data_IF_141407089439
#
_entry.id   IF_141407089439
#
_cell.length_a   1.000
_cell.length_b   1.000
_cell.length_c   1.000
_cell.angle_alpha   90.00
_cell.angle_beta   90.00
_cell.angle_gamma   90.00
#
_symmetry.space_group_name_H-M   'P 1'
#
loop_
_entity.id
_entity.type
_entity.pdbx_description
1 polymer ?
#
# COMPACT_ATOMS: atom_id res chain seq x y z
N UNK A 1 21.09 -22.76 6.77
CA UNK A 1 22.02 -21.87 6.66
C UNK A 1 22.10 -20.98 5.29
N UNK A 2 21.64 -21.25 4.08
CA UNK A 2 21.75 -20.14 3.22
C UNK A 2 20.65 -19.12 3.29
N UNK A 3 19.39 -18.78 3.98
CA UNK A 3 18.46 -18.10 3.95
C UNK A 3 18.84 -17.06 5.15
N UNK A 4 19.12 -17.69 6.11
CA UNK A 4 19.76 -16.99 7.56
C UNK A 4 21.14 -16.18 7.16
N UNK A 5 21.94 -16.72 6.41
CA UNK A 5 23.07 -16.08 6.13
C UNK A 5 22.72 -14.62 4.94
N UNK A 6 22.34 -15.20 4.09
CA UNK A 6 21.73 -13.84 3.48
C UNK A 6 20.62 -12.93 4.01
N UNK A 7 20.08 -13.49 4.57
CA UNK A 7 19.35 -12.09 5.99
C UNK A 7 20.45 -11.78 6.68
N UNK A 8 21.32 -12.27 7.39
CA UNK A 8 22.61 -11.36 7.74
C UNK A 8 23.19 -10.47 6.87
N UNK A 9 23.76 -11.11 5.39
CA UNK A 9 24.32 -9.89 4.69
C UNK A 9 23.34 -8.99 3.71
N UNK A 10 21.80 -9.26 4.14
CA UNK A 10 21.21 -7.86 3.97
C UNK A 10 21.08 -7.11 5.30
N UNK A 11 20.96 -7.28 6.23
CA UNK A 11 21.00 -6.42 7.72
C UNK A 11 22.39 -5.49 8.00
N UNK A 12 23.28 -6.91 7.70
CA UNK A 12 24.70 -6.02 8.07
C UNK A 12 25.15 -4.93 6.89
N UNK A 13 24.74 -4.81 5.47
CA UNK A 13 24.81 -3.71 4.77
C UNK A 13 24.37 -2.38 5.63
N UNK A 14 23.26 -2.46 5.84
CA UNK A 14 22.24 -1.48 6.77
C UNK A 14 22.68 -1.23 7.98
N UNK A 15 23.64 -1.35 8.27
CA UNK A 15 24.97 -1.11 9.47
C UNK A 15 25.57 -0.04 8.96
N UNK A 16 26.34 -0.27 8.03
CA UNK A 16 27.11 0.94 7.37
C UNK A 16 26.49 1.90 6.54
N UNK A 17 24.81 2.22 6.75
CA UNK A 17 24.31 3.39 6.17
C UNK A 17 24.48 4.03 7.14
N UNK A 18 24.67 5.76 6.88
CA UNK A 18 24.41 6.46 7.63
C UNK A 18 23.19 7.08 7.38
N UNK A 19 22.47 7.27 8.90
CA UNK A 19 20.84 8.30 8.91
C UNK A 19 21.36 9.20 7.88
N UNK A 20 22.37 9.96 7.71
CA UNK A 20 22.25 11.15 6.96
C UNK A 20 22.12 10.39 5.21
N UNK A 21 22.79 9.41 4.96
CA UNK A 21 22.77 8.93 3.52
C UNK A 21 21.12 8.61 3.28
N UNK A 22 20.62 8.26 4.47
CA UNK A 22 19.13 7.73 4.23
C UNK A 22 18.40 8.66 4.11
N UNK A 23 18.55 9.65 4.67
CA UNK A 23 17.99 11.32 4.75
C UNK A 23 18.59 12.10 3.18
N UNK A 24 19.37 11.67 2.91
CA UNK A 24 19.74 12.49 1.32
C UNK A 24 18.74 12.74 0.31
N UNK A 25 18.23 11.63 0.20
CA UNK A 25 16.88 11.49 -1.50
C UNK A 25 15.80 12.62 -0.64
N UNK A 26 15.46 12.59 0.78
CA UNK A 26 14.61 13.37 0.83
C UNK A 26 14.80 14.88 0.56
N UNK A 27 15.81 15.44 1.29
CA UNK A 27 16.35 16.41 1.49
C UNK A 27 16.87 16.90 0.09
N UNK A 28 17.02 16.20 -1.07
CA UNK A 28 17.85 17.11 -2.35
C UNK A 28 15.73 16.77 -2.92
N UNK A 29 14.49 16.07 -2.49
CA UNK A 29 13.11 16.21 -3.06
C UNK A 29 12.86 17.62 -2.53
N UNK A 30 13.13 17.82 -1.00
CA UNK A 30 12.36 19.12 -0.28
C UNK A 30 13.05 20.63 -0.93
N UNK A 31 14.26 20.16 -1.47
CA UNK A 31 15.07 21.40 -1.90
C UNK A 31 13.87 22.04 -3.42
N UNK A 32 13.81 21.25 -3.90
CA UNK A 32 12.85 21.28 -4.91
C UNK A 32 11.22 22.18 -4.82
N UNK A 33 11.41 23.37 -4.76
CA UNK A 33 10.33 24.02 -4.36
C UNK A 33 9.16 23.84 -5.38
N UNK A 34 9.56 24.11 -6.67
CA UNK A 34 8.48 24.18 -7.32
C UNK A 34 7.88 22.86 -8.15
N UNK A 35 8.47 21.47 -7.71
CA UNK A 35 8.45 20.52 -8.53
C UNK A 35 7.29 19.65 -7.92
N UNK A 36 7.09 19.18 -7.43
CA UNK A 36 6.52 18.60 -6.66
C UNK A 36 5.17 17.82 -6.98
N UNK A 37 4.43 17.93 -8.58
CA UNK A 37 3.84 17.31 -8.93
C UNK A 37 3.55 18.31 -10.47
N UNK A 38 4.00 17.62 -11.18
CA UNK A 38 3.97 17.81 -12.90
C UNK A 38 2.63 17.95 -13.52
N UNK A 39 2.06 18.48 -13.69
CA UNK A 39 0.73 17.85 -13.92
C UNK A 39 0.85 17.92 -15.49
N UNK A 40 1.44 18.48 -16.34
CA UNK A 40 1.40 18.52 -17.66
C UNK A 40 2.59 17.94 -18.44
N UNK A 41 3.63 16.81 -17.55
CA UNK A 41 4.56 15.79 -17.85
C UNK A 41 3.42 14.69 -17.79
N UNK A 42 3.00 14.27 -16.13
CA UNK A 42 2.34 13.21 -16.37
C UNK A 42 0.82 13.20 -17.11
N UNK A 43 0.16 14.14 -17.93
CA UNK A 43 -0.33 14.35 -18.21
C UNK A 43 -0.34 13.24 -19.59
N UNK A 44 0.93 13.72 -20.00
CA UNK A 44 1.71 13.72 -21.88
C UNK A 44 2.09 12.09 -21.51
N UNK A 45 2.65 11.56 -19.96
CA UNK A 45 3.10 10.56 -19.83
C UNK A 45 1.87 9.34 -20.02
N UNK A 46 0.68 9.72 -18.96
CA UNK A 46 -0.52 9.29 -18.81
C UNK A 46 -1.36 8.82 -20.67
N UNK A 47 -1.41 9.65 -21.45
CA UNK A 47 -1.69 9.71 -22.74
C UNK A 47 -0.88 8.75 -23.14
N UNK A 48 0.24 8.67 -22.80
CA UNK A 48 0.96 7.46 -24.05
C UNK A 48 1.05 6.29 -23.66
N UNK A 49 1.00 5.91 -22.11
CA UNK A 49 1.00 5.03 -21.48
C UNK A 49 -0.33 4.11 -22.31
N UNK A 50 -1.57 4.92 -22.04
CA UNK A 50 -2.76 4.14 -22.21
C UNK A 50 -3.35 4.27 -23.61
N UNK A 51 -2.55 4.90 -24.88
CA UNK A 51 -2.85 5.03 -26.13
C UNK A 51 -3.48 4.26 -27.03
N UNK A 52 -3.49 3.19 -26.58
CA UNK A 52 -4.00 1.82 -27.08
C UNK A 52 -5.52 1.18 -26.97
N UNK A 53 -6.11 1.96 -25.46
CA UNK A 53 -6.90 1.04 -24.72
C UNK A 53 -7.92 1.86 -24.70
N UNK A 54 -9.18 1.43 -24.94
CA UNK A 54 -10.70 2.30 -24.82
C UNK A 54 -10.86 2.72 -22.99
N UNK A 55 -11.76 3.46 -22.96
CA UNK A 55 -12.10 3.96 -21.75
C UNK A 55 -13.54 3.65 -21.30
N UNK A 56 -14.30 3.14 -22.16
CA UNK A 56 -15.61 2.55 -22.42
C UNK A 56 -15.66 1.57 -23.30
N UNK A 57 -17.05 1.10 -23.30
CA UNK A 57 -17.26 -0.59 -23.76
C UNK A 57 -17.65 -1.76 -22.99
N UNK A 58 -17.90 -2.78 -23.36
CA UNK A 58 -17.83 -3.69 -22.57
C UNK A 58 -16.83 -3.98 -21.15
N UNK A 59 -17.25 -4.14 -20.19
CA UNK A 59 -16.68 -4.11 -18.74
C UNK A 59 -15.86 -5.05 -18.42
N UNK A 60 -15.96 -6.49 -19.46
CA UNK A 60 -15.07 -7.41 -18.75
C UNK A 60 -13.98 -6.78 -20.10
N UNK A 61 -13.76 -6.75 -20.90
CA UNK A 61 -12.69 -6.57 -21.88
C UNK A 61 -11.71 -5.34 -21.65
N UNK A 62 -12.60 -4.29 -20.85
CA UNK A 62 -12.08 -3.42 -20.16
C UNK A 62 -10.91 -3.67 -19.14
N UNK A 63 -11.46 -4.93 -17.99
CA UNK A 63 -11.09 -5.56 -17.23
C UNK A 63 -9.87 -6.53 -17.92
N UNK A 64 -9.78 -7.12 -18.93
CA UNK A 64 -8.82 -7.95 -19.51
C UNK A 64 -8.10 -6.94 -19.85
N UNK A 65 -8.00 -5.74 -20.44
CA UNK A 65 -7.31 -5.54 -21.08
C UNK A 65 -6.03 -4.11 -20.39
N UNK A 66 -7.11 -3.68 -19.48
CA UNK A 66 -6.25 -2.83 -18.11
C UNK A 66 -5.35 -4.19 -17.36
N UNK A 67 -5.83 -5.40 -17.65
CA UNK A 67 -5.12 -5.72 -16.41
C UNK A 67 -3.59 -6.68 -16.92
N UNK A 68 -3.65 -6.75 -18.31
CA UNK A 68 -2.84 -6.95 -19.59
C UNK A 68 -1.29 -5.61 -19.45
N UNK A 69 -1.82 -4.52 -19.42
CA UNK A 69 -1.40 -3.37 -19.74
C UNK A 69 -0.77 -2.77 -18.40
N UNK A 70 -1.36 -3.10 -17.12
CA UNK A 70 -0.89 -3.19 -15.75
C UNK A 70 0.17 -3.86 -15.32
N UNK A 71 -0.05 -4.97 -15.86
CA UNK A 71 0.72 -6.74 -15.32
C UNK A 71 2.33 -6.52 -16.84
N UNK A 72 2.04 -6.36 -17.73
CA UNK A 72 3.04 -6.05 -18.77
C UNK A 72 4.22 -4.79 -18.20
N UNK A 73 3.50 -3.81 -18.26
CA UNK A 73 4.26 -2.71 -17.73
C UNK A 73 4.81 -2.37 -16.02
N UNK A 74 4.57 -3.77 -15.26
CA UNK A 74 5.27 -3.61 -13.93
C UNK A 74 6.75 -4.13 -13.96
N UNK A 75 7.68 -3.03 -14.85
CA UNK A 75 8.59 -3.79 -15.45
C UNK A 75 9.88 -4.18 -14.11
N UNK A 76 9.86 -2.87 -13.21
CA UNK A 76 10.69 -3.26 -11.71
C UNK A 76 9.98 -3.35 -10.66
N UNK A 77 9.63 -5.06 -10.31
CA UNK A 77 9.49 -5.21 -9.30
C UNK A 77 10.40 -5.18 -8.05
N UNK A 78 10.31 -4.25 -7.20
CA UNK A 78 11.35 -4.10 -5.75
C UNK A 78 10.83 -5.28 -4.72
N UNK A 79 11.58 -5.42 -4.18
CA UNK A 79 11.20 -6.41 -3.05
C UNK A 79 11.11 -4.87 -2.05
N UNK A 80 10.11 -5.48 -1.15
CA UNK A 80 9.31 -4.71 -0.23
C UNK A 80 10.23 -3.95 0.74
N UNK A 81 11.76 -4.31 0.91
CA UNK A 81 12.10 -3.39 2.33
C UNK A 81 12.69 -2.11 1.22
N UNK A 82 12.93 -2.39 -0.25
CA UNK A 82 13.58 -1.43 -0.78
C UNK A 82 12.54 -0.32 -1.17
N UNK A 83 11.38 -0.54 -1.71
CA UNK A 83 10.25 -0.17 -2.19
C UNK A 83 9.69 0.51 -0.97
N UNK A 84 9.94 0.18 0.67
CA UNK A 84 9.24 1.23 1.43
C UNK A 84 10.41 1.89 1.74
N UNK A 85 12.33 1.44 2.37
CA UNK A 85 13.00 2.66 2.46
C UNK A 85 13.62 3.57 1.52
N UNK A 86 13.62 3.34 0.18
CA UNK A 86 13.72 4.08 -0.31
C UNK A 86 13.15 5.34 -1.24
N UNK A 87 11.99 4.99 -1.22
CA UNK A 87 10.56 5.52 -2.00
C UNK A 87 9.45 5.75 -1.37
N UNK A 88 8.67 5.27 -0.36
CA UNK A 88 7.39 5.42 0.74
C UNK A 88 7.49 6.83 0.59
N UNK A 89 8.39 6.95 2.12
CA UNK A 89 8.70 8.51 2.62
C UNK A 89 9.05 9.15 2.44
N UNK A 90 9.96 8.82 1.60
CA UNK A 90 10.79 9.82 1.02
C UNK A 90 10.66 10.23 -0.60
N UNK A 91 9.18 9.85 -0.90
CA UNK A 91 9.04 10.88 -2.21
C UNK A 91 7.29 10.16 -2.33
N UNK A 92 7.35 8.89 -2.53
CA UNK A 92 5.87 8.31 -2.73
C UNK A 92 4.69 9.25 -2.16
N UNK A 93 4.55 8.89 -0.52
CA UNK A 93 3.64 9.40 0.28
C UNK A 93 3.77 10.73 0.73
N UNK A 94 5.01 11.82 0.01
CA UNK A 94 4.89 12.94 0.74
C UNK A 94 4.07 13.47 -0.34
N UNK A 95 3.37 14.63 1.20
CA UNK A 95 2.37 15.56 0.55
C UNK A 95 2.65 16.53 0.03
N UNK A 96 2.43 17.65 -0.55
CA UNK A 96 3.03 19.11 -0.77
C UNK A 96 3.30 19.70 0.33
N UNK A 97 2.94 19.74 1.49
CA UNK A 97 3.54 20.78 2.18
C UNK A 97 5.32 19.77 3.02
N UNK A 98 5.60 18.74 2.37
CA UNK A 98 6.44 18.17 2.51
C UNK A 98 6.42 17.20 3.69
N UNK A 99 5.47 16.55 4.48
CA UNK A 99 5.19 16.05 5.49
C UNK A 99 4.41 14.44 4.95
N UNK A 100 4.31 13.75 5.40
CA UNK A 100 3.83 12.52 5.18
C UNK A 100 2.39 11.99 5.82
N UNK A 101 1.14 11.85 5.51
CA UNK A 101 -0.17 11.50 6.00
C UNK A 101 -0.55 9.80 6.54
N UNK A 102 -0.66 9.71 7.49
CA UNK A 102 -1.07 8.30 7.61
C UNK A 102 -2.72 8.11 6.68
N UNK A 103 -2.71 6.85 6.44
CA UNK A 103 -3.94 6.85 5.55
C UNK A 103 -5.38 6.61 6.52
N UNK A 104 -5.42 6.55 7.28
CA UNK A 104 -6.08 5.83 8.28
C UNK A 104 -7.11 6.91 9.22
N UNK A 105 -6.11 8.19 9.42
CA UNK A 105 -6.14 8.81 10.44
C UNK A 105 -6.12 10.37 9.76
N UNK A 106 -5.19 10.53 8.39
CA UNK A 106 -5.27 11.84 8.36
C UNK A 106 -4.04 12.48 8.82
N UNK A 107 -3.57 11.71 10.17
CA UNK A 107 -2.58 12.64 11.20
C UNK A 107 -1.96 12.75 9.88
N UNK A 108 -0.75 14.09 10.60
CA UNK A 108 0.33 14.54 9.31
C UNK A 108 1.72 13.81 10.52
N UNK A 109 2.84 13.49 9.74
CA UNK A 109 3.92 13.26 10.44
C UNK A 109 5.21 13.90 9.39
N UNK A 110 6.54 14.24 10.51
CA UNK A 110 7.35 15.01 9.41
C UNK A 110 8.17 13.16 9.11
N UNK A 111 8.49 13.06 7.86
CA UNK A 111 8.99 11.92 7.28
C UNK A 111 10.21 11.33 7.49
N UNK A 112 11.14 12.41 8.40
CA UNK A 112 12.51 12.37 8.85
C UNK A 112 12.53 11.83 10.28
N UNK A 113 11.48 11.72 10.41
CA UNK A 113 11.00 10.75 12.34
C UNK A 113 10.74 9.13 11.74
N UNK A 114 9.71 8.87 10.35
CA UNK A 114 9.95 7.62 10.47
C UNK A 114 10.95 6.95 9.46
N UNK A 115 11.74 7.69 8.81
CA UNK A 115 13.05 6.84 8.71
C UNK A 115 14.04 7.03 9.44
N UNK A 116 13.98 7.80 10.53
CA UNK A 116 15.44 7.95 11.85
C UNK A 116 14.72 6.31 12.61
N UNK A 117 13.33 6.17 12.83
CA UNK A 117 13.03 5.04 13.57
C UNK A 117 12.75 4.03 12.55
N UNK A 118 12.62 3.34 11.50
CA UNK A 118 13.16 2.40 10.71
C UNK A 118 14.60 1.85 10.29
N UNK A 119 15.23 3.11 10.55
CA UNK A 119 16.95 2.73 10.79
C UNK A 119 16.73 2.29 11.97
N UNK A 120 16.31 2.96 13.18
CA UNK A 120 16.70 2.57 14.77
C UNK A 120 16.34 0.90 14.71
N UNK A 121 14.85 0.86 14.61
CA UNK A 121 14.45 -0.82 14.10
C UNK A 121 15.17 -1.77 13.30
N UNK A 122 15.94 -1.13 12.08
CA UNK A 122 16.69 -2.12 11.56
C UNK A 122 17.81 -2.67 12.59
N UNK A 123 18.68 -1.72 12.89
CA UNK A 123 19.49 -1.68 14.00
C UNK A 123 19.46 -2.38 15.20
N UNK A 124 18.32 -2.76 16.16
CA UNK A 124 17.69 -3.04 17.11
C UNK A 124 17.71 -4.76 16.19
N UNK A 125 16.60 -4.79 15.34
CA UNK A 125 16.89 -6.24 14.78
C UNK A 125 18.14 -6.95 14.53
N UNK A 126 18.99 -6.22 13.81
CA UNK A 126 20.12 -6.81 13.01
C UNK A 126 20.67 -7.16 14.89
N UNK A 127 20.65 -6.48 15.70
CA UNK A 127 21.80 -6.88 17.36
C UNK A 127 20.91 -7.89 17.77
N UNK A 128 19.30 -7.94 17.54
CA UNK A 128 18.93 -9.45 18.28
C UNK A 128 19.30 -10.58 17.44
N UNK A 129 18.87 -10.27 16.38
CA UNK A 129 19.61 -11.42 15.20
C UNK A 129 21.23 -11.58 15.31
N UNK A 130 21.83 -11.02 15.75
CA UNK A 130 23.54 -11.17 16.27
C UNK A 130 23.65 -12.01 17.40
N UNK A 131 22.67 -11.52 17.94
CA UNK A 131 22.53 -12.09 19.57
C UNK A 131 22.47 -13.76 19.60
N UNK A 132 21.26 -13.35 18.68
CA UNK A 132 20.74 -15.38 18.69
C UNK A 132 21.42 -15.99 17.39
N UNK A 133 22.27 -15.68 16.65
CA UNK A 133 23.75 -16.65 16.18
C UNK A 133 24.46 -16.64 17.47
N UNK A 134 24.93 -15.85 17.88
CA UNK A 134 26.04 -16.00 19.11
C UNK A 134 25.49 -16.92 20.25
N UNK A 135 24.08 -16.95 20.39
CA UNK A 135 24.05 -17.98 21.30
C UNK A 135 23.30 -19.37 20.83
N UNK A 136 23.49 -19.76 19.65
CA UNK A 136 23.40 -20.73 18.79
C UNK A 136 24.39 -21.47 18.69
N UNK A 137 25.55 -21.23 19.05
CA UNK A 137 26.80 -21.67 18.86
C UNK A 137 26.92 -22.79 20.15
N UNK A 138 26.04 -22.24 21.05
CA UNK A 138 25.54 -23.16 22.37
C UNK A 138 24.49 -24.13 22.67
N UNK A 139 23.66 -24.19 21.34
CA UNK A 139 22.65 -25.40 21.60
C UNK A 139 21.41 -24.86 20.58
N UNK A 140 21.02 -25.61 20.40
CA UNK A 140 19.94 -26.03 18.97
C UNK A 140 18.19 -25.52 19.45
N UNK A 141 17.97 -24.57 19.63
CA UNK A 141 16.18 -24.40 19.81
C UNK A 141 15.85 -23.67 18.23
N UNK A 142 14.92 -23.66 17.85
CA UNK A 142 14.45 -23.40 17.10
C UNK A 142 14.84 -21.86 16.49
N UNK A 143 15.95 -22.14 15.74
CA UNK A 143 16.29 -20.81 15.21
C UNK A 143 14.83 -19.80 14.33
N UNK A 144 14.50 -20.86 13.83
CA UNK A 144 13.58 -20.13 12.37
C UNK A 144 12.25 -19.39 13.23
N UNK A 145 12.14 -20.12 14.14
CA UNK A 145 11.34 -19.83 14.99
C UNK A 145 11.44 -18.26 15.68
N UNK A 146 12.49 -18.34 16.44
CA UNK A 146 12.94 -17.65 16.75
C UNK A 146 13.30 -15.89 16.21
N UNK A 147 13.54 -16.41 14.56
CA UNK A 147 14.12 -15.27 13.51
C UNK A 147 12.71 -14.78 13.18
N UNK A 148 11.53 -15.77 13.26
CA UNK A 148 10.29 -14.99 13.07
C UNK A 148 9.86 -14.11 14.26
N UNK A 149 10.04 -14.52 15.56
CA UNK A 149 9.45 -13.20 16.29
C UNK A 149 10.73 -12.24 16.48
N UNK A 150 11.56 -12.56 15.88
CA UNK A 150 12.19 -11.08 15.86
C UNK A 150 11.82 -10.30 14.89
N UNK A 151 11.64 -10.90 13.87
CA UNK A 151 11.20 -10.13 12.77
C UNK A 151 9.27 -9.45 12.62
N UNK A 152 9.01 -10.17 13.50
CA UNK A 152 7.59 -9.26 13.95
C UNK A 152 7.48 -8.75 15.18
N UNK A 153 8.34 -8.84 16.28
CA UNK A 153 8.75 -7.39 17.11
C UNK A 153 9.05 -6.58 16.41
N UNK A 154 10.14 -6.32 15.57
CA UNK A 154 10.47 -5.14 14.68
C UNK A 154 10.05 -5.06 13.54
N UNK A 155 8.67 -5.03 13.16
CA UNK A 155 7.96 -4.46 12.22
C UNK A 155 8.70 -3.47 11.33
N UNK A 156 8.58 -3.39 10.39
CA UNK A 156 7.98 -1.69 9.67
C UNK A 156 6.85 -1.26 9.85
N UNK A 157 6.23 -0.41 10.05
CA UNK A 157 4.60 0.31 10.07
C UNK A 157 4.48 0.86 8.81
N UNK A 158 4.19 0.44 7.52
CA UNK A 158 3.54 0.53 6.24
C UNK A 158 2.64 -0.20 6.56
N UNK A 159 1.62 0.40 5.62
CA UNK A 159 0.06 -0.43 5.38
C UNK A 159 0.38 -0.90 4.28
N UNK A 160 -0.27 -2.12 4.58
CA UNK A 160 -0.31 -2.77 2.88
C UNK A 160 -1.89 -2.99 2.96
N UNK A 161 -3.02 -1.83 2.13
CA UNK A 161 -4.18 -1.94 2.04
C UNK A 161 -4.66 -3.21 1.59
N UNK A 162 -4.38 -4.15 0.85
CA UNK A 162 -4.53 -5.69 0.66
C UNK A 162 -3.91 -6.31 1.71
N UNK A 163 -4.54 -6.75 3.12
CA UNK A 163 -3.58 -7.46 3.86
C UNK A 163 -2.85 -8.77 3.12
N UNK A 164 -0.97 -8.48 3.83
CA UNK A 164 -0.45 -9.46 3.26
C UNK A 164 -0.77 -11.02 3.72
N UNK A 165 -1.21 -11.44 4.31
CA UNK A 165 -2.07 -12.81 4.94
C UNK A 165 -3.42 -13.29 4.09
N UNK A 166 -3.58 -12.44 2.74
CA UNK A 166 -4.45 -12.63 2.11
C UNK A 166 -3.55 -13.42 0.64
N UNK A 167 -2.37 -12.42 0.82
CA UNK A 167 -1.39 -13.74 -0.55
C UNK A 167 -0.62 -14.11 0.07
N UNK A 168 -0.08 -14.48 0.80
CA UNK A 168 0.87 -15.00 1.93
C UNK A 168 2.25 -14.04 1.72
N UNK A 169 2.12 -12.93 1.90
CA UNK A 169 3.09 -12.20 1.87
C UNK A 169 4.35 -11.86 0.64
N UNK A 170 3.73 -12.84 -0.43
CA UNK A 170 4.66 -13.21 -1.56
C UNK A 170 4.81 -11.76 -2.54
N UNK A 171 6.43 -11.43 -3.12
CA UNK A 171 6.93 -10.56 -3.56
C UNK A 171 6.42 -11.39 -5.47
N UNK A 172 5.42 -10.10 -6.40
CA UNK A 172 6.11 -9.12 -6.51
C UNK A 172 5.00 -7.82 -5.55
N UNK A 173 4.10 -8.51 -5.02
CA UNK A 173 2.81 -7.92 -4.30
C UNK A 173 3.50 -6.76 -3.09
N UNK A 174 3.85 -7.61 -2.04
CA UNK A 174 4.26 -7.13 -1.10
C UNK A 174 5.47 -5.66 -1.25
N UNK A 175 5.93 -6.11 -2.28
CA UNK A 175 6.52 -4.40 -2.70
C UNK A 175 5.83 -3.52 -3.52
N UNK A 176 4.97 -3.93 -3.78
CA UNK A 176 4.43 -2.85 -4.94
C UNK A 176 3.66 -1.76 -4.01
N UNK A 177 4.59 -0.77 -4.71
CA UNK A 177 4.14 0.86 -4.30
C UNK A 177 2.74 1.54 -3.69
N UNK A 178 1.74 0.68 -5.06
CA UNK A 178 0.17 1.28 -5.38
C UNK A 178 -1.06 1.01 -4.28
N UNK A 179 0.08 -0.13 -3.24
CA UNK A 179 -1.36 -0.89 -2.48
C UNK A 179 -0.47 -0.44 -0.61
N UNK A 180 0.87 0.23 -1.02
CA UNK A 180 1.83 0.31 0.26
C UNK A 180 1.01 2.00 0.63
N UNK A 181 1.18 2.44 2.16
CA UNK A 181 1.08 3.34 2.48
C UNK A 181 2.01 4.10 3.67
N UNK A 182 1.71 5.16 4.21
CA UNK A 182 2.22 5.75 5.81
C UNK A 182 0.85 5.65 6.63
N UNK A 183 1.24 5.26 7.97
CA UNK A 183 0.19 4.34 8.44
C UNK A 183 0.47 4.85 9.84
N UNK A 184 0.48 5.18 10.81
CA UNK A 184 0.23 4.83 12.57
C UNK A 184 0.38 3.00 12.77
N UNK A 185 1.42 2.40 13.83
CA UNK A 185 1.53 1.43 14.39
C UNK A 185 0.10 1.13 14.95
N UNK A 186 -0.28 1.98 15.73
CA UNK A 186 -1.75 1.50 16.40
C UNK A 186 -2.93 1.14 15.11
N UNK A 187 -3.28 2.27 14.17
CA UNK A 187 -4.11 2.48 13.45
C UNK A 187 -3.93 1.26 12.06
N UNK A 188 -3.03 0.66 12.00
CA UNK A 188 -2.39 -0.79 11.55
C UNK A 188 -2.86 -1.80 12.07
N UNK A 189 -2.53 -1.74 13.50
CA UNK A 189 -2.80 -2.74 14.47
C UNK A 189 -4.80 -3.02 14.48
N UNK A 190 -4.95 -1.94 14.64
CA UNK A 190 -6.71 -1.70 15.06
C UNK A 190 -7.29 -2.20 13.39
N UNK A 191 -6.75 -2.42 12.40
CA UNK A 191 -7.02 -2.39 11.04
C UNK A 191 -7.30 -4.13 10.99
N UNK A 192 -5.49 -4.30 11.35
CA UNK A 192 -5.56 -6.01 11.15
C UNK A 192 -5.25 -6.37 10.17
N UNK A 193 -6.56 -7.81 9.57
CA UNK A 193 -6.30 -8.17 8.27
C UNK A 193 -8.23 -8.17 7.54
N UNK A 194 -8.85 -7.10 8.46
CA UNK A 194 -9.97 -7.27 8.19
C UNK A 194 -10.40 -6.74 7.07
N UNK A 195 -11.64 -6.87 6.20
CA UNK A 195 -11.81 -6.53 4.86
C UNK A 195 -13.17 -5.41 5.46
N UNK A 196 -12.97 -4.58 4.22
CA UNK A 196 -13.57 -2.88 4.66
C UNK A 196 -15.30 -2.89 4.33
N UNK A 197 -15.96 -2.32 5.42
CA UNK A 197 -16.96 -2.10 5.59
C UNK A 197 -17.61 -0.77 5.66
N UNK A 198 -18.85 -0.48 5.45
CA UNK A 198 -19.42 0.46 6.40
C UNK A 198 -20.73 0.23 6.94
N UNK A 199 -20.24 1.22 8.62
CA UNK A 199 -21.19 0.91 9.71
C UNK A 199 -22.30 1.57 9.79
N UNK A 200 -23.17 0.85 9.87
CA UNK A 200 -24.21 1.72 10.19
C UNK A 200 -24.49 3.31 11.17
N UNK A 201 -23.78 2.97 12.17
CA UNK A 201 -23.30 3.64 13.71
C UNK A 201 -22.39 4.52 13.57
N UNK A 202 -21.61 4.47 12.65
CA UNK A 202 -19.98 5.66 12.32
C UNK A 202 -20.17 6.50 10.87
N UNK A 203 -20.32 7.37 11.03
CA UNK A 203 -20.15 8.27 10.24
C UNK A 203 -19.13 8.97 9.93
N UNK A 204 -17.62 8.86 9.64
CA UNK A 204 -15.93 9.66 9.96
C UNK A 204 -16.51 10.68 9.06
N UNK A 205 -17.25 11.29 8.36
CA UNK A 205 -17.29 12.13 7.22
C UNK A 205 -19.03 13.23 8.06
N UNK A 206 -19.36 12.47 9.41
CA UNK A 206 -20.15 14.46 9.97
C UNK A 206 -19.59 14.66 10.80
N UNK A 207 -19.20 15.97 11.11
CA UNK A 207 -18.48 16.72 11.81
C UNK A 207 -18.85 16.21 13.48
N UNK A 208 -20.73 15.76 13.85
CA UNK A 208 -21.06 15.31 15.13
C UNK A 208 -20.53 13.76 15.60
N UNK A 209 -19.94 13.43 14.76
CA UNK A 209 -19.42 11.89 14.97
C UNK A 209 -18.74 11.54 15.89
N UNK A 210 -19.48 10.66 17.08
CA UNK A 210 -19.39 10.89 18.55
C UNK A 210 -17.93 9.70 18.85
N UNK A 211 -17.66 9.02 18.24
CA UNK A 211 -16.86 7.74 17.46
C UNK A 211 -15.55 8.46 16.83
N UNK A 212 -15.10 9.28 17.84
CA UNK A 212 -13.67 9.76 17.27
C UNK A 212 -12.58 8.96 17.87
N UNK A 213 -11.65 8.18 16.93
CA UNK A 213 -10.89 7.21 17.85
C UNK A 213 -9.39 7.24 16.88
N UNK A 214 -9.40 8.50 16.00
CA UNK A 214 -8.90 8.91 15.10
C UNK A 214 -7.92 7.92 13.74
N UNK A 215 -8.31 6.35 13.84
CA UNK A 215 -7.80 5.36 13.05
C UNK A 215 -9.01 5.30 12.27
N UNK A 216 -10.62 5.35 12.79
CA UNK A 216 -11.53 4.39 12.47
C UNK A 216 -12.16 3.09 13.27
N UNK A 217 -13.65 2.30 12.66
CA UNK A 217 -13.90 1.85 13.37
C UNK A 217 -13.76 0.18 13.04
N UNK A 218 -12.84 -0.80 14.10
CA UNK A 218 -12.76 -2.37 14.02
C UNK A 218 -14.15 -2.77 14.30
N UNK A 219 -15.15 -3.25 13.87
CA UNK A 219 -16.20 -4.19 14.40
C UNK A 219 -16.96 -5.64 13.93
N UNK A 220 -17.17 -6.53 14.75
CA UNK A 220 -17.36 -7.93 14.12
C UNK A 220 -16.66 -8.63 12.91
N UNK A 221 -15.49 -8.08 12.82
CA UNK A 221 -13.79 -8.79 11.99
C UNK A 221 -14.19 -8.24 10.51
N UNK A 222 -14.43 -6.71 10.54
CA UNK A 222 -14.80 -5.53 9.60
C UNK A 222 -13.92 -4.01 10.05
N UNK A 223 -13.53 -3.75 9.15
CA UNK A 223 -12.67 -2.06 9.30
C UNK A 223 -13.51 -0.88 8.82
N UNK A 224 -13.85 0.06 9.35
CA UNK A 224 -13.88 1.16 8.52
C UNK A 224 -13.33 2.53 8.98
N UNK A 225 -12.39 2.85 8.09
CA UNK A 225 -11.05 3.84 8.29
C UNK A 225 -12.27 5.06 8.49
N UNK A 226 -11.50 6.21 9.30
CA UNK A 226 -12.07 7.36 9.84
C UNK A 226 -11.28 8.52 8.78
N UNK A 227 -9.97 8.04 8.19
CA UNK A 227 -9.54 8.65 6.70
C UNK A 227 -9.05 7.90 5.33
N UNK A 228 -9.36 8.10 4.46
CA UNK A 228 -7.96 7.79 3.30
C UNK A 228 -9.33 6.50 2.59
N UNK A 229 -10.57 6.43 2.49
CA UNK A 229 -11.94 5.75 1.96
C UNK A 229 -11.36 5.49 0.87
N UNK A 230 -11.41 6.70 0.09
CA UNK A 230 -11.27 6.73 -1.24
C UNK A 230 -9.68 5.97 -2.03
N UNK A 231 -8.84 6.32 -1.48
CA UNK A 231 -7.07 6.43 -1.26
C UNK A 231 -7.19 4.60 -1.11
N UNK A 232 -7.94 4.34 -0.51
CA UNK A 232 -7.51 2.58 0.00
C UNK A 232 -8.62 1.91 -0.88
N UNK A 233 -9.89 2.25 -1.16
CA UNK A 233 -10.76 1.42 -2.28
C UNK A 233 -9.73 1.60 -3.71
N UNK A 234 -8.93 2.61 -4.18
CA UNK A 234 -8.94 2.93 -5.51
C UNK A 234 -7.48 1.71 -5.15
N UNK A 235 -6.82 1.36 -4.29
CA UNK A 235 -5.40 0.72 -4.06
C UNK A 235 -6.15 -1.01 -4.20
N UNK A 236 -7.31 -0.93 -3.55
CA UNK A 236 -7.75 -2.57 -3.43
C UNK A 236 -8.33 -2.86 -4.79
N UNK A 237 -8.79 -1.65 -5.31
CA UNK A 237 -9.15 -2.05 -7.10
C UNK A 237 -8.06 -2.42 -7.76
N UNK A 238 -6.82 -1.51 -7.75
CA UNK A 238 -5.94 -1.75 -8.52
C UNK A 238 -4.81 -3.29 -8.11
N UNK A 239 -5.44 -3.05 -7.17
CA UNK A 239 -4.79 -4.93 -6.54
C UNK A 239 -5.70 -5.84 -6.89
N UNK A 240 -6.55 -5.99 -7.50
CA UNK A 240 -7.79 -6.67 -7.57
C UNK A 240 -7.35 -6.71 -9.17
N UNK A 241 -7.50 -5.46 -10.21
CA UNK A 241 -6.77 -5.72 -11.53
C UNK A 241 -5.84 -6.62 -11.40
N UNK A 242 -4.36 -5.86 -11.09
CA UNK A 242 -2.96 -5.99 -11.11
C UNK A 242 -2.78 -7.55 -11.45
N UNK A 243 -3.73 -8.13 -9.80
CA UNK A 243 -3.58 -9.47 -8.92
C UNK A 243 -4.59 -10.32 -8.98
N UNK A 244 -5.79 -10.36 -9.93
CA UNK A 244 -7.19 -11.34 -10.08
C UNK A 244 -6.89 -12.95 -8.77
N UNK A 245 -5.89 -13.39 -9.43
CA UNK A 245 -5.23 -14.28 -8.72
C UNK A 245 -4.70 -14.97 -7.23
N UNK A 246 -4.61 -13.88 -6.86
CA UNK A 246 -3.15 -13.64 -6.07
C UNK A 246 -3.56 -14.16 -4.37
N UNK A 247 -5.11 -13.15 -4.02
CA UNK A 247 -5.66 -13.45 -2.78
C UNK A 247 -6.59 -14.81 -3.04
N UNK A 248 -6.57 -15.18 -1.55
CA UNK A 248 -6.63 -16.60 -1.28
C UNK A 248 -8.36 -16.19 -1.19
N UNK A 249 -9.28 -17.59 -2.03
CA UNK A 249 -10.70 -17.82 -2.12
C UNK A 249 -11.61 -17.57 -1.00
N UNK A 250 -10.84 -17.78 0.30
CA UNK A 250 -11.71 -17.28 1.57
C UNK A 250 -11.32 -15.75 1.81
N UNK A 251 -10.64 -15.06 1.19
CA UNK A 251 -10.55 -13.58 1.83
C UNK A 251 -11.52 -12.96 0.55
N UNK A 252 -11.52 -13.55 -0.42
CA UNK A 252 -11.76 -12.42 -1.79
C UNK A 252 -13.26 -12.55 -1.66
N UNK A 253 -13.68 -13.89 -1.33
CA UNK A 253 -15.20 -13.39 -1.16
C UNK A 253 -15.82 -12.63 0.00
N UNK A 254 -15.14 -11.52 0.55
CA UNK A 254 -15.35 -10.76 1.69
C UNK A 254 -15.59 -9.27 1.16
N UNK A 255 -14.86 -9.46 0.06
CA UNK A 255 -14.83 -7.86 -0.42
C UNK A 255 -15.58 -7.44 -1.28
N UNK A 256 -16.06 -5.91 -0.73
CA UNK A 256 -17.23 -5.87 -1.04
C UNK A 256 -17.01 -4.94 -2.28
N UNK A 257 -16.91 -5.25 -3.42
CA UNK A 257 -16.35 -3.92 -4.51
C UNK A 257 -17.40 -3.22 -4.93
N UNK A 258 -18.75 -3.21 -4.62
CA UNK A 258 -19.42 -2.22 -4.40
C UNK A 258 -19.43 -1.11 -3.63
N UNK A 259 -18.67 -1.37 -2.89
CA UNK A 259 -18.56 -0.61 -1.77
C UNK A 259 -17.36 -0.04 -2.05
N UNK A 260 -16.29 -0.30 -2.41
CA UNK A 260 -14.78 0.09 -2.73
C UNK A 260 -15.27 1.11 -3.97
N UNK A 261 -16.14 0.76 -4.81
CA UNK A 261 -16.89 1.52 -5.88
C UNK A 261 -17.52 2.94 -5.41
N UNK A 262 -18.19 2.60 -4.34
CA UNK A 262 -18.74 3.84 -3.56
C UNK A 262 -17.79 4.91 -3.20
N UNK A 263 -17.49 4.11 -2.58
CA UNK A 263 -15.71 5.15 -2.11
C UNK A 263 -15.47 5.65 -2.99
N UNK A 264 -14.81 5.37 -3.94
CA UNK A 264 -14.00 5.69 -5.07
C UNK A 264 -14.62 6.81 -5.52
N UNK A 265 -15.80 6.73 -5.88
CA UNK A 265 -17.20 7.67 -6.35
C UNK A 265 -17.41 9.00 -5.35
N UNK A 266 -17.09 8.62 -4.05
CA UNK A 266 -17.46 9.54 -3.04
C UNK A 266 -16.07 10.25 -2.62
N UNK A 267 -14.76 9.91 -3.24
CA UNK A 267 -13.96 10.47 -2.45
C UNK A 267 -13.10 10.71 -3.88
N UNK A 268 -12.87 11.70 -5.13
CA UNK A 268 -12.41 11.73 -5.82
C UNK A 268 -10.97 11.66 -5.61
N UNK A 269 -9.85 11.15 -6.49
CA UNK A 269 -8.43 11.47 -6.64
C UNK A 269 -8.21 12.93 -6.22
N UNK A 270 -7.11 12.88 -5.54
CA UNK A 270 -6.37 14.18 -5.10
C UNK A 270 -5.18 14.72 -6.00
N UNK A 271 -5.06 16.01 -5.77
CA UNK A 271 -3.21 15.98 -6.75
C UNK A 271 -2.03 14.95 -5.68
N UNK A 272 -2.28 14.82 -4.22
CA UNK A 272 -1.66 13.59 -3.36
C UNK A 272 -1.49 12.64 -4.79
N UNK A 273 -2.57 11.79 -4.93
CA UNK A 273 -2.71 10.42 -5.76
C UNK A 273 -2.43 10.59 -6.98
N UNK A 274 -2.23 11.61 -7.47
CA UNK A 274 -2.11 12.22 -9.28
C UNK A 274 -0.09 12.07 -8.79
N UNK A 275 0.22 12.60 -7.79
CA UNK A 275 1.72 12.23 -7.22
C UNK A 275 1.99 11.34 -7.73
N UNK A 276 1.35 10.54 -6.58
CA UNK A 276 1.48 9.01 -6.24
C UNK A 276 2.05 8.20 -7.64
N UNK A 277 0.76 8.07 -8.34
CA UNK A 277 0.75 7.45 -9.15
C UNK A 277 1.67 7.34 -10.08
N UNK A 278 2.36 8.84 -10.84
CA UNK A 278 2.77 9.51 -11.41
C UNK A 278 4.67 8.92 -11.20
N UNK A 279 4.52 9.43 -9.56
CA UNK A 279 6.21 8.62 -9.04
C UNK A 279 6.08 7.31 -8.82
N UNK A 280 5.02 6.24 -8.16
CA UNK A 280 5.10 5.05 -8.75
C UNK A 280 5.19 4.47 -9.88
N UNK A 281 4.65 5.12 -11.47
CA UNK A 281 5.31 5.30 -12.80
C UNK A 281 6.57 4.98 -13.21
N UNK A 282 7.42 6.14 -12.53
CA UNK A 282 8.96 6.27 -12.79
C UNK A 282 9.15 5.28 -12.12
N UNK A 283 9.30 4.80 -10.89
CA UNK A 283 9.55 4.08 -10.17
C UNK A 283 9.59 2.17 -10.73
N UNK A 284 8.58 1.95 -10.97
CA UNK A 284 7.65 0.61 -11.53
C UNK A 284 7.57 0.25 -12.89
N UNK A 285 7.25 1.13 -13.97
CA UNK A 285 6.78 1.22 -14.97
C UNK A 285 5.42 0.89 -14.90
N UNK A 286 4.54 1.11 -13.99
CA UNK A 286 3.14 0.65 -13.85
C UNK A 286 2.35 1.95 -13.43
N UNK A 287 0.90 1.92 -13.82
CA UNK A 287 0.09 3.16 -12.92
C UNK A 287 -1.43 2.62 -12.64
N UNK A 288 -1.85 3.19 -11.99
CA UNK A 288 -3.29 2.82 -11.04
C UNK A 288 -4.13 3.48 -12.27
N UNK A 289 -4.51 3.06 -12.77
CA UNK A 289 -5.96 3.33 -13.88
C UNK A 289 -7.26 4.05 -12.99
N UNK A 290 -7.75 3.73 -11.70
CA UNK A 290 -8.43 4.58 -11.01
C UNK A 290 -8.22 5.42 -10.34
N UNK A 291 -6.79 5.77 -10.82
CA UNK A 291 -6.34 7.63 -10.21
C UNK A 291 -6.13 8.46 -11.75
N UNK A 292 -6.21 7.67 -12.68
CA UNK A 292 -5.87 8.43 -13.70
C UNK A 292 -7.27 7.98 -14.64
N UNK A 293 -8.07 7.66 -14.71
CA UNK A 293 -9.47 7.37 -14.99
C UNK A 293 -10.20 6.79 -14.31
N UNK A 294 -10.87 7.93 -13.34
CA UNK A 294 -11.67 7.46 -12.17
C UNK A 294 -13.22 6.45 -12.58
N UNK A 295 -13.89 6.82 -13.92
CA UNK A 295 -14.93 6.51 -14.32
C UNK A 295 -14.35 4.99 -14.52
N UNK A 296 -13.34 4.57 -15.06
CA UNK A 296 -13.19 3.14 -15.22
C UNK A 296 -13.70 2.21 -13.67
N UNK A 297 -13.81 2.51 -12.71
CA UNK A 297 -14.32 2.02 -11.35
C UNK A 297 -15.94 1.67 -11.73
N UNK A 298 -16.36 2.35 -12.00
CA UNK A 298 -17.96 1.80 -12.55
C UNK A 298 -18.24 0.97 -13.60
N UNK A 299 -17.14 0.89 -14.48
CA UNK A 299 -17.62 0.53 -15.67
C UNK A 299 -17.10 -1.20 -15.96
N UNK A 300 -15.87 -0.70 -14.81
CA UNK A 300 -15.13 -2.37 -15.21
C UNK A 300 -15.79 -3.44 -14.09
N UNK A 301 -15.72 -4.87 -15.08
CA UNK A 301 -16.81 -5.89 -14.40
C UNK A 301 -15.19 -6.80 -14.14
N UNK A 302 -15.08 -7.02 -12.54
CA UNK A 302 -14.50 -7.67 -12.57
C UNK A 302 -14.24 -9.20 -11.67
N UNK A 303 -13.22 -10.45 -12.02
CA UNK A 303 -13.66 -12.04 -12.28
C UNK A 303 -13.89 -12.23 -11.05
N UNK A 304 -14.53 -12.07 -10.10
CA UNK A 304 -14.64 -12.57 -8.83
C UNK A 304 -16.44 -12.75 -8.46
N UNK A 305 -16.54 -14.07 -8.02
CA UNK A 305 -17.32 -15.06 -7.33
C UNK A 305 -18.37 -13.93 -6.20
N UNK A 306 -19.62 -13.05 -6.70
CA UNK A 306 -20.12 -11.92 -5.45
C UNK A 306 -20.13 -10.70 -6.43
N UNK A 307 -19.68 -10.36 -7.40
CA UNK A 307 -20.29 -9.14 -8.08
C UNK A 307 -21.68 -9.23 -8.84
N UNK A 308 -22.67 -10.27 -8.96
CA UNK A 308 -23.88 -10.42 -9.52
C UNK A 308 -24.90 -10.65 -7.82
N UNK A 309 -24.84 -9.61 -7.33
CA UNK A 309 -26.39 -9.57 -6.42
C UNK A 309 -26.77 -7.87 -6.38
N UNK A 310 -27.54 -8.07 -7.26
CA UNK A 310 -29.05 -7.02 -7.23
C UNK A 310 -29.05 -6.43 -8.49
N UNK A 311 -30.15 -7.24 -9.37
CA UNK A 311 -30.76 -6.78 -10.28
C UNK A 311 -31.57 -7.97 -11.06
N UNK A 312 -32.90 -8.28 -10.31
CA UNK A 312 -33.93 -8.98 -11.01
C UNK A 312 -34.23 -10.23 -10.08
N UNK A 313 -35.27 -10.01 -8.90
CA UNK A 313 -35.93 -10.57 -8.00
C UNK A 313 -37.35 -9.59 -7.79
N UNK A 314 -37.65 -9.00 -9.11
CA UNK A 314 -39.28 -9.10 -9.17
C UNK A 314 -39.96 -8.97 -10.25
N UNK A 315 -40.50 -10.69 -10.03
CA UNK A 315 -42.01 -10.35 -10.43
C UNK A 315 -42.20 -12.15 -9.87
#
# INVERSE_FOLDING_TARGET
>A
MGETERQLDELSRWQTEDVAAQLEPLHERLALEDAYYQAAEDERARARYYRHLPLDGDGWMLFVRYHELVARTHKRRLPYFFSKDEYLYTWVDLQPDGTVRSLYSGERKDPKMLIVQDVETMKRRYDEFRQLLKNMKHGLGDVHERVKTIEQQWKFNAEHVVPQSWFGAREPMKGDLHHLFVCQPDCNTMRSNFPYADFPFYNPEDPGEQVQNRCGVAYNGYFEPEYGKGTAARAMLYFLLRYPKAIAKSFRRKIDIPLLVRWHEQFPPTVYEHHRNSAIFFIQGNRNPFIDFPELAGRMVFPFEGTMANGALSE
#
